data_IF_992074476864
#
_entry.id   IF_992074476864
#
_cell.length_a   1.000
_cell.length_b   1.000
_cell.length_c   1.000
_cell.angle_alpha   90.00
_cell.angle_beta   90.00
_cell.angle_gamma   90.00
#
_symmetry.space_group_name_H-M   'P 1'
#
loop_
_entity.id
_entity.type
_entity.pdbx_description
1 polymer ?
#
# COMPACT_ATOMS: atom_id res chain seq x y z
N UNK A 1 -2.63 26.18 7.34
CA UNK A 1 -2.41 26.14 8.93
C UNK A 1 -1.37 25.35 8.69
N UNK A 2 -0.92 26.11 9.91
CA UNK A 2 0.43 24.91 10.44
C UNK A 2 0.09 23.87 11.36
N UNK A 3 1.20 22.63 11.23
CA UNK A 3 1.38 21.27 12.60
C UNK A 3 1.04 21.89 13.61
N UNK A 4 1.37 23.23 14.03
CA UNK A 4 1.70 23.67 15.40
C UNK A 4 -0.14 24.09 15.59
N UNK A 5 0.07 24.43 14.28
CA UNK A 5 -2.37 25.38 14.96
C UNK A 5 -2.84 24.51 15.77
N UNK A 6 -2.72 23.04 14.26
CA UNK A 6 -3.18 21.40 14.57
C UNK A 6 -3.17 20.90 15.86
N UNK A 7 -1.67 20.85 16.19
CA UNK A 7 -1.71 20.38 17.69
C UNK A 7 -2.09 21.28 19.17
N UNK A 8 -2.28 23.05 18.86
CA UNK A 8 -2.42 23.34 20.10
C UNK A 8 -4.08 23.73 19.80
N UNK A 9 -4.83 23.53 19.04
CA UNK A 9 -6.51 23.38 18.84
C UNK A 9 -6.63 21.96 19.40
N UNK A 10 -5.86 21.01 18.66
CA UNK A 10 -6.58 19.63 19.29
C UNK A 10 -6.54 19.73 21.04
N UNK A 11 -5.10 20.08 21.66
CA UNK A 11 -4.99 20.18 23.21
C UNK A 11 -5.88 20.75 23.89
N UNK A 12 -6.43 21.84 23.37
CA UNK A 12 -7.21 23.35 24.08
C UNK A 12 -8.93 21.95 23.44
N UNK A 13 -8.77 21.17 22.96
CA UNK A 13 -10.75 20.45 22.94
C UNK A 13 -10.59 18.98 24.28
N UNK A 14 -8.91 18.91 23.75
CA UNK A 14 -8.92 17.67 24.86
C UNK A 14 -8.72 17.87 26.25
N UNK A 15 -8.51 19.23 27.00
CA UNK A 15 -8.19 19.70 27.83
C UNK A 15 -9.81 20.09 28.40
N UNK A 16 -11.06 19.92 27.48
CA UNK A 16 -12.26 20.37 28.11
C UNK A 16 -13.18 19.26 28.18
N UNK A 17 -12.34 18.13 27.76
CA UNK A 17 -13.29 16.78 28.06
C UNK A 17 -12.76 15.83 29.74
N UNK A 18 -14.10 15.01 29.64
CA UNK A 18 -13.28 14.21 30.88
C UNK A 18 -12.52 13.33 30.12
N UNK A 19 -11.98 12.75 31.72
CA UNK A 19 -11.37 11.71 31.28
C UNK A 19 -11.17 10.30 30.44
N UNK A 20 -12.23 9.51 30.39
CA UNK A 20 -12.68 8.50 29.79
C UNK A 20 -12.66 9.14 28.10
N UNK A 21 -12.83 10.39 27.74
CA UNK A 21 -13.02 11.02 26.18
C UNK A 21 -11.77 11.71 25.55
N UNK A 22 -10.88 11.47 26.96
CA UNK A 22 -9.68 12.19 26.31
C UNK A 22 -8.61 10.79 26.04
N UNK A 23 -9.14 9.73 26.97
CA UNK A 23 -8.37 8.01 26.06
C UNK A 23 -9.08 7.77 25.42
N UNK A 24 -10.31 7.90 24.45
CA UNK A 24 -10.83 7.50 23.70
C UNK A 24 -10.02 8.15 22.29
N UNK A 25 -9.51 9.24 22.38
CA UNK A 25 -8.83 10.20 21.63
C UNK A 25 -7.60 10.17 21.29
N UNK A 26 -6.83 9.61 22.42
CA UNK A 26 -5.64 8.94 23.02
C UNK A 26 -5.50 7.92 21.64
N UNK A 27 -6.39 6.78 22.03
CA UNK A 27 -6.74 5.32 21.57
C UNK A 27 -6.70 5.44 19.82
N UNK A 28 -7.38 6.74 19.53
CA UNK A 28 -7.83 6.81 18.28
C UNK A 28 -6.48 7.47 17.43
N UNK A 29 -5.76 8.20 18.43
CA UNK A 29 -4.49 8.90 17.28
C UNK A 29 -3.37 7.50 17.57
N UNK A 30 -3.33 7.07 18.23
CA UNK A 30 -2.62 5.73 18.52
C UNK A 30 -3.03 4.54 17.01
N UNK A 31 -4.66 4.62 16.71
CA UNK A 31 -4.80 3.87 15.59
C UNK A 31 -4.46 4.77 14.37
N UNK A 32 -4.57 5.73 14.56
CA UNK A 32 -4.06 6.33 13.39
C UNK A 32 -2.77 6.29 12.48
N UNK A 33 -2.04 6.25 13.80
CA UNK A 33 -0.43 6.50 13.31
C UNK A 33 -0.15 4.91 13.11
N UNK A 34 -0.79 3.73 13.59
CA UNK A 34 -0.80 2.50 13.07
C UNK A 34 -0.80 1.91 11.99
N UNK A 35 -2.38 3.02 11.28
CA UNK A 35 -2.49 2.96 10.09
C UNK A 35 -1.69 3.48 8.87
N UNK A 36 -1.00 4.81 8.95
CA UNK A 36 -0.28 5.47 8.61
C UNK A 36 1.28 4.56 8.23
N UNK A 37 1.61 3.66 9.28
CA UNK A 37 2.84 2.89 9.51
C UNK A 37 2.41 1.95 8.57
N UNK A 38 1.87 1.04 8.61
CA UNK A 38 0.95 -0.18 8.12
C UNK A 38 0.86 0.32 6.25
N UNK A 39 0.32 1.40 5.57
CA UNK A 39 0.13 1.68 5.08
C UNK A 39 1.78 2.39 3.89
N UNK A 40 2.72 2.54 4.67
CA UNK A 40 3.78 2.82 3.94
C UNK A 40 4.57 1.84 3.78
N UNK A 41 4.30 0.99 4.69
CA UNK A 41 5.46 -0.62 4.97
C UNK A 41 4.16 -1.33 3.76
N UNK A 42 3.33 -1.19 3.48
CA UNK A 42 2.60 -1.85 2.00
C UNK A 42 3.01 -1.24 0.92
N UNK A 43 2.93 0.07 0.73
CA UNK A 43 3.66 0.82 -0.25
C UNK A 43 4.74 0.62 -0.94
N UNK A 44 5.80 0.55 0.48
CA UNK A 44 7.28 -0.09 0.47
C UNK A 44 6.84 -1.59 -0.24
N UNK A 45 6.28 -2.55 0.40
CA UNK A 45 6.57 -3.95 -0.37
C UNK A 45 5.90 -3.58 -1.39
N UNK A 46 4.99 -3.38 -2.69
CA UNK A 46 4.38 -3.06 -3.61
C UNK A 46 5.22 -2.69 -4.79
N UNK A 47 6.42 -1.61 -4.03
CA UNK A 47 7.46 -0.70 -5.32
C UNK A 47 8.36 -2.18 -4.87
N UNK A 48 8.58 -2.30 -4.63
CA UNK A 48 9.91 -3.54 -4.12
C UNK A 48 9.41 -4.72 -5.10
N UNK A 49 8.39 -5.59 -4.98
CA UNK A 49 7.62 -6.70 -6.01
C UNK A 49 7.89 -5.83 -7.38
N UNK A 50 7.27 -4.53 -7.25
CA UNK A 50 7.38 -3.94 -9.20
C UNK A 50 8.48 -3.35 -9.71
N UNK A 51 9.46 -3.01 -8.83
CA UNK A 51 11.07 -2.99 -9.06
C UNK A 51 11.88 -4.33 -9.16
N UNK A 52 10.87 -5.61 -8.57
CA UNK A 52 12.27 -6.71 -8.39
C UNK A 52 11.88 -7.32 -9.43
N UNK A 53 12.73 -7.98 -9.99
CA UNK A 53 12.73 -8.68 -11.49
C UNK A 53 12.12 -10.56 -11.11
N UNK A 54 12.13 -10.61 -9.56
CA UNK A 54 11.86 -12.31 -9.28
C UNK A 54 10.55 -12.19 -10.05
N UNK A 55 9.61 -12.13 -10.99
CA UNK A 55 8.43 -12.39 -11.69
C UNK A 55 8.67 -11.63 -13.11
N UNK A 56 9.65 -11.42 -13.71
CA UNK A 56 9.88 -11.05 -15.09
C UNK A 56 9.98 -12.24 -16.30
N UNK A 57 9.98 -13.67 -15.34
CA UNK A 57 9.36 -14.95 -16.16
C UNK A 57 7.66 -14.59 -16.58
N UNK A 58 7.41 -13.64 -16.16
CA UNK A 58 5.77 -14.07 -16.26
C UNK A 58 5.33 -12.81 -17.47
N UNK A 59 6.39 -12.12 -17.75
CA UNK A 59 6.37 -10.96 -18.70
C UNK A 59 6.23 -11.49 -20.37
N UNK A 60 6.88 -12.73 -20.15
CA UNK A 60 7.05 -13.41 -21.75
C UNK A 60 6.21 -14.73 -21.17
N UNK A 61 5.43 -15.26 -22.15
CA UNK A 61 5.16 -16.53 -22.07
C UNK A 61 6.36 -17.12 -23.12
N UNK A 62 6.91 -18.59 -23.05
CA UNK A 62 7.16 -19.15 -23.90
C UNK A 62 6.41 -19.72 -25.17
N UNK A 63 6.99 -19.83 -26.39
CA UNK A 63 5.70 -20.00 -27.27
C UNK A 63 5.91 -21.39 -27.40
N UNK A 64 4.48 -22.11 -26.73
CA UNK A 64 4.03 -23.43 -26.46
C UNK A 64 4.03 -24.22 -27.80
N UNK A 65 3.88 -23.33 -29.38
CA UNK A 65 3.38 -23.72 -29.95
C UNK A 65 3.83 -23.54 -31.26
N UNK A 66 4.49 -24.20 -32.37
CA UNK A 66 5.18 -23.68 -33.67
C UNK A 66 4.62 -23.86 -34.88
N UNK A 67 5.80 -23.29 -36.02
CA UNK A 67 5.11 -24.27 -37.44
C UNK A 67 5.15 -25.47 -37.33
N UNK A 68 6.24 -25.95 -37.07
CA UNK A 68 6.45 -27.62 -36.87
C UNK A 68 5.24 -28.47 -35.74
N UNK A 69 4.56 -27.88 -35.29
CA UNK A 69 3.26 -28.82 -34.86
C UNK A 69 2.18 -28.49 -35.88
N UNK A 70 2.29 -27.93 -36.65
CA UNK A 70 1.20 -27.94 -37.62
C UNK A 70 0.71 -29.55 -38.52
N UNK A 71 -0.14 -29.88 -38.66
CA UNK A 71 -0.70 -31.55 -39.35
C UNK A 71 -0.49 -30.83 -40.59
N UNK A 72 -0.98 -30.17 -40.95
CA UNK A 72 -0.89 -29.48 -42.76
C UNK A 72 -0.10 -27.72 -42.52
N UNK A 73 0.63 -28.00 -43.65
CA UNK A 73 1.26 -26.29 -43.58
C UNK A 73 0.65 -26.44 -45.26
N UNK A 74 -0.35 -25.39 -45.58
CA UNK A 74 0.05 -24.61 -46.92
C UNK A 74 1.07 -23.94 -47.76
N UNK A 75 1.66 -24.00 -48.58
CA UNK A 75 3.20 -23.20 -48.94
C UNK A 75 1.96 -22.86 -50.62
N UNK A 76 2.09 -21.25 -50.85
CA UNK A 76 1.45 -20.85 -52.33
C UNK A 76 2.17 -21.06 -53.28
#
# INVERSE_FOLDING_TARGET
MTKQIIIERTLKAINQLPEDKAEEISDFADFVFKKYEEQELSKGIQKLAAEGHSFDFLESEEELYSVSDLKVVYNG
#
